data_IF_095880984584
#
_entry.id   IF_095880984584
#
_cell.length_a   1.000
_cell.length_b   1.000
_cell.length_c   1.000
_cell.angle_alpha   90.00
_cell.angle_beta   90.00
_cell.angle_gamma   90.00
#
_symmetry.space_group_name_H-M   'P 1'
#
loop_
_entity.id
_entity.type
_entity.pdbx_description
1 polymer ?
#
# COMPACT_ATOMS: atom_id res chain seq x y z
N UNK A 1 -28.04 7.04 -25.48
CA UNK A 1 -27.13 6.01 -25.19
C UNK A 1 -27.90 6.13 -23.38
N UNK A 2 -27.93 4.77 -22.33
CA UNK A 2 -28.17 4.71 -21.19
C UNK A 2 -27.13 4.44 -20.71
N UNK A 3 -26.64 5.61 -19.93
CA UNK A 3 -25.08 4.99 -19.20
C UNK A 3 -25.45 3.99 -18.18
N UNK A 4 -25.10 2.56 -18.23
CA UNK A 4 -24.71 1.86 -17.03
C UNK A 4 -24.26 2.09 -16.37
N UNK A 5 -24.22 2.56 -15.21
CA UNK A 5 -23.40 2.72 -13.88
C UNK A 5 -23.46 1.45 -13.12
N UNK A 6 -22.69 0.91 -13.81
CA UNK A 6 -22.03 -0.24 -12.77
C UNK A 6 -21.67 0.35 -11.27
N UNK A 7 -22.49 0.10 -10.27
CA UNK A 7 -22.73 0.25 -8.90
C UNK A 7 -21.22 -1.07 -9.01
N UNK A 8 -20.21 -0.76 -8.70
CA UNK A 8 -19.41 -1.84 -8.58
C UNK A 8 -19.51 -2.09 -6.90
N UNK A 9 -19.79 -3.31 -6.88
CA UNK A 9 -20.16 -3.98 -5.67
C UNK A 9 -19.29 -4.30 -4.88
N UNK A 10 -18.33 -3.41 -4.28
CA UNK A 10 -17.65 -2.93 -3.17
C UNK A 10 -17.83 -3.58 -2.16
N UNK A 11 -19.12 -4.03 -1.53
CA UNK A 11 -19.43 -4.10 -0.21
C UNK A 11 -18.02 -5.58 0.44
N UNK A 12 -17.63 -5.38 1.36
CA UNK A 12 -16.62 -6.22 2.02
C UNK A 12 -15.38 -6.59 1.08
N UNK A 13 -15.27 -5.64 0.27
CA UNK A 13 -13.70 -5.33 -0.27
C UNK A 13 -12.85 -4.45 0.45
N UNK A 14 -11.58 -5.27 0.83
CA UNK A 14 -10.55 -4.55 1.33
C UNK A 14 -10.18 -3.23 0.36
N UNK A 15 -10.48 -2.44 0.77
CA UNK A 15 -9.59 -0.91 0.05
C UNK A 15 -8.33 0.04 0.90
N UNK A 16 -8.12 -0.48 1.70
CA UNK A 16 -7.16 -0.09 2.39
C UNK A 16 -5.67 -0.82 2.61
N UNK A 17 -4.60 -0.28 2.49
CA UNK A 17 -3.44 -0.83 2.64
C UNK A 17 -3.18 -2.04 4.11
N UNK A 18 -2.86 -2.68 3.82
CA UNK A 18 -3.38 -3.57 5.44
C UNK A 18 -1.76 -4.64 5.38
N UNK A 19 -1.22 -4.61 6.53
CA UNK A 19 0.01 -5.61 7.39
C UNK A 19 -0.38 -7.02 6.51
N UNK A 20 0.82 -7.45 5.31
CA UNK A 20 0.40 -8.85 4.67
C UNK A 20 -0.26 -8.54 3.12
N UNK A 21 -0.61 -7.63 2.71
CA UNK A 21 -1.81 -7.17 1.58
C UNK A 21 -0.43 -6.35 0.66
N UNK A 22 -0.92 -6.37 -0.13
CA UNK A 22 -0.27 -5.79 -1.52
C UNK A 22 -0.90 -4.24 -1.88
N UNK A 23 0.30 -3.26 -2.07
CA UNK A 23 -0.31 -2.00 -2.38
C UNK A 23 0.50 -1.38 -3.55
N UNK A 24 0.43 -0.87 -4.47
CA UNK A 24 1.48 0.17 -5.63
C UNK A 24 1.89 1.35 -5.30
N UNK A 25 2.93 1.73 -4.88
CA UNK A 25 3.52 3.05 -4.88
C UNK A 25 2.88 4.24 -6.45
N UNK A 26 1.97 4.87 -5.87
CA UNK A 26 1.68 5.25 -6.99
C UNK A 26 2.51 6.88 -7.55
N UNK A 27 3.77 6.90 -7.28
CA UNK A 27 4.80 7.27 -7.74
C UNK A 27 5.54 6.69 -8.78
N UNK A 28 6.26 5.54 -8.38
CA UNK A 28 7.30 4.68 -9.33
C UNK A 28 5.75 3.53 -9.78
N UNK A 29 4.74 3.64 -10.05
CA UNK A 29 3.87 2.43 -10.54
C UNK A 29 4.35 0.44 -10.38
N UNK A 30 5.29 0.51 -9.07
CA UNK A 30 5.59 -0.33 -8.59
C UNK A 30 5.07 -1.32 -7.46
N UNK A 31 5.20 -2.46 -7.51
CA UNK A 31 3.67 -3.29 -6.23
C UNK A 31 5.04 -3.25 -5.18
N UNK A 32 4.11 -3.11 -4.12
CA UNK A 32 5.01 -3.57 -2.78
C UNK A 32 3.84 -4.43 -1.79
N UNK A 33 4.61 -4.74 -1.22
CA UNK A 33 4.27 -5.69 -0.09
C UNK A 33 4.32 -5.25 1.05
N UNK A 34 3.42 -4.52 1.60
CA UNK A 34 3.18 -3.85 2.90
C UNK A 34 3.34 -4.82 4.33
N UNK A 35 4.16 -4.59 4.54
CA UNK A 35 5.17 -5.19 5.99
C UNK A 35 4.19 -5.32 7.11
N UNK A 36 3.53 -3.77 7.66
CA UNK A 36 3.01 -3.40 8.53
C UNK A 36 2.79 -1.78 8.92
N UNK A 37 1.81 -1.30 9.81
CA UNK A 37 1.67 -0.08 10.00
C UNK A 37 3.00 0.48 11.01
N UNK A 38 3.44 1.44 11.20
CA UNK A 38 4.51 2.01 11.68
C UNK A 38 4.21 3.10 12.43
N UNK A 39 2.77 4.25 12.02
CA UNK A 39 2.73 5.24 12.62
C UNK A 39 1.00 5.61 12.57
N UNK A 40 0.30 5.94 12.93
CA UNK A 40 -0.74 6.65 12.70
C UNK A 40 -1.17 7.64 11.91
N UNK A 41 -0.13 8.64 12.22
CA UNK A 41 0.14 9.88 11.06
C UNK A 41 1.23 10.52 10.73
N UNK A 42 1.60 11.06 10.08
CA UNK A 42 2.76 11.93 9.72
C UNK A 42 3.32 12.90 10.49
N UNK A 43 2.74 13.26 11.43
CA UNK A 43 3.15 13.83 12.83
C UNK A 43 3.68 13.16 13.72
N UNK A 44 3.36 12.18 14.21
CA UNK A 44 3.94 11.14 15.20
C UNK A 44 5.06 10.35 14.25
N UNK A 45 5.28 10.14 13.12
CA UNK A 45 6.29 9.50 12.09
C UNK A 45 7.36 10.71 12.10
N UNK A 46 6.99 11.72 11.91
CA UNK A 46 8.34 13.03 11.68
C UNK A 46 9.04 13.50 13.44
N UNK A 47 7.91 13.27 14.08
CA UNK A 47 8.86 13.90 15.75
C UNK A 47 9.33 12.11 16.08
N UNK A 48 9.21 11.07 15.28
CA UNK A 48 9.85 9.68 15.88
C UNK A 48 11.62 9.60 14.82
N UNK A 49 11.10 9.70 13.68
CA UNK A 49 12.34 9.65 12.67
C UNK A 49 12.84 10.59 12.34
N UNK A 50 12.54 11.88 12.36
CA UNK A 50 13.66 12.99 12.38
C UNK A 50 13.18 13.09 10.34
N UNK A 51 12.06 12.75 9.89
CA UNK A 51 11.98 12.37 8.36
C UNK A 51 10.25 13.18 8.45
N UNK A 52 10.26 14.37 7.12
CA UNK A 52 9.06 14.61 6.74
C UNK A 52 8.51 13.92 5.15
N UNK A 53 7.51 13.02 5.75
CA UNK A 53 6.90 12.30 4.45
C UNK A 53 5.69 12.78 3.78
N UNK A 54 5.38 13.90 4.68
CA UNK A 54 4.29 15.08 3.61
C UNK A 54 5.03 15.83 2.61
N UNK A 55 6.00 16.74 2.80
CA UNK A 55 7.08 17.48 1.79
C UNK A 55 8.12 16.32 1.25
N UNK A 56 8.28 14.75 1.84
CA UNK A 56 9.32 14.47 0.56
C UNK A 56 8.35 13.45 -0.57
N UNK A 57 9.24 14.03 -1.88
CA UNK A 57 8.38 13.51 -3.12
C UNK A 57 7.12 14.01 -3.52
N UNK A 58 6.52 15.07 -2.70
CA UNK A 58 5.22 15.38 -2.83
C UNK A 58 5.06 15.51 -4.51
N UNK A 59 3.15 15.41 -4.64
CA UNK A 59 2.92 15.97 -5.96
C UNK A 59 1.75 15.95 -6.07
N UNK A 60 0.97 17.25 -6.59
CA UNK A 60 -0.09 17.71 -6.84
C UNK A 60 -1.61 16.46 -6.81
N UNK A 61 -0.97 15.37 -7.32
CA UNK A 61 -2.27 14.39 -7.43
C UNK A 61 -2.30 13.22 -6.61
N UNK A 62 -1.36 13.49 -5.63
CA UNK A 62 -1.15 11.81 -4.94
C UNK A 62 -2.39 12.71 -3.32
N UNK A 63 -2.95 11.91 -2.94
CA UNK A 63 -3.83 12.16 -1.96
C UNK A 63 -3.00 12.26 -0.65
N UNK A 64 -2.23 12.27 -0.39
CA UNK A 64 -1.46 12.54 0.75
C UNK A 64 -1.54 13.73 2.08
N UNK A 65 -2.21 13.30 2.87
CA UNK A 65 -2.59 13.81 4.32
C UNK A 65 -1.79 14.07 5.41
N UNK A 66 -1.55 15.02 6.63
CA UNK A 66 -0.65 14.91 7.27
C UNK A 66 -1.84 13.62 8.60
N UNK A 67 -2.89 13.31 8.54
CA UNK A 67 -3.36 12.04 9.25
C UNK A 67 -3.45 10.97 8.25
N UNK A 68 -2.69 10.96 7.56
CA UNK A 68 -1.80 9.60 6.91
C UNK A 68 -1.42 8.82 7.52
N UNK A 69 -1.78 7.24 7.45
CA UNK A 69 -1.40 6.36 8.50
C UNK A 69 0.22 5.95 7.23
N UNK A 70 1.46 5.58 8.11
CA UNK A 70 2.62 5.34 7.79
C UNK A 70 2.42 3.62 7.84
N UNK A 71 2.79 3.09 6.34
CA UNK A 71 3.11 1.57 6.66
C UNK A 71 4.59 1.68 5.70
N UNK A 72 5.23 0.38 6.48
CA UNK A 72 6.91 -0.02 6.26
C UNK A 72 6.61 -0.89 5.26
N UNK A 73 7.25 -0.75 3.84
CA UNK A 73 6.87 -1.91 2.72
C UNK A 73 7.87 -1.83 1.91
N UNK A 74 7.62 -3.05 1.30
CA UNK A 74 9.46 -3.74 0.77
C UNK A 74 8.69 -3.42 -1.27
N UNK A 75 9.37 -3.27 -1.86
CA UNK A 75 9.32 -3.74 -3.46
C UNK A 75 9.41 -5.22 -4.21
N UNK A 76 8.55 -5.52 -4.51
CA UNK A 76 8.41 -6.69 -4.91
C UNK A 76 9.56 -7.68 -5.66
N UNK A 77 9.40 -6.10 -6.73
CA UNK A 77 10.71 -6.64 -7.55
C UNK A 77 12.52 -7.23 -6.83
N UNK A 78 12.20 -6.19 -5.60
CA UNK A 78 13.64 -6.55 -4.62
C UNK A 78 13.78 -8.48 -4.25
N UNK A 79 12.52 -9.12 -4.29
CA UNK A 79 12.44 -9.71 -3.77
C UNK A 79 12.69 -10.92 -5.19
N UNK A 80 13.36 -11.95 -5.12
CA UNK A 80 13.77 -12.72 -5.72
C UNK A 80 13.44 -14.48 -5.41
N UNK A 81 13.17 -15.49 -5.96
CA UNK A 81 12.91 -16.84 -5.87
C UNK A 81 13.95 -17.03 -5.14
N UNK A 82 15.63 -16.77 -5.64
CA UNK A 82 16.46 -17.63 -5.54
C UNK A 82 16.95 -16.84 -3.84
N UNK A 83 16.59 -15.60 -3.72
CA UNK A 83 16.79 -14.66 -2.21
C UNK A 83 15.87 -14.56 -1.45
N UNK A 84 14.61 -15.12 -1.59
CA UNK A 84 13.58 -15.57 -0.58
C UNK A 84 13.70 -16.13 0.89
N UNK A 85 15.00 -16.39 0.50
CA UNK A 85 15.84 -17.14 2.29
C UNK A 85 16.46 -15.78 3.29
N UNK A 86 16.90 -14.66 2.60
CA UNK A 86 17.43 -13.54 2.71
C UNK A 86 16.22 -12.42 3.03
N UNK A 87 14.81 -13.03 2.77
CA UNK A 87 13.86 -11.89 3.22
C UNK A 87 14.18 -10.69 3.95
N UNK A 88 14.36 -11.54 4.90
CA UNK A 88 13.99 -10.33 6.48
C UNK A 88 15.65 -9.18 6.57
N UNK A 89 16.49 -9.63 5.33
CA UNK A 89 17.70 -8.92 5.24
C UNK A 89 17.55 -7.44 4.19
N UNK A 90 16.30 -8.19 3.58
CA UNK A 90 15.71 -6.47 2.45
C UNK A 90 15.33 -5.61 2.84
N UNK A 91 16.06 -4.63 2.18
CA UNK A 91 15.62 -3.10 2.44
C UNK A 91 13.96 -2.83 2.15
N UNK A 92 13.60 -1.93 3.40
CA UNK A 92 12.33 -1.58 3.61
C UNK A 92 12.20 -0.23 3.69
N UNK A 93 11.06 0.57 3.37
CA UNK A 93 10.70 2.14 3.40
C UNK A 93 9.50 2.14 3.18
N UNK A 94 9.28 3.39 3.92
CA UNK A 94 7.86 4.09 5.03
C UNK A 94 7.00 4.72 3.79
N UNK A 95 5.33 4.37 3.65
CA UNK A 95 5.00 5.54 2.77
C UNK A 95 3.80 5.71 3.68
N UNK A 96 3.40 7.10 3.50
CA UNK A 96 2.19 7.53 3.83
C UNK A 96 1.43 6.78 3.09
N UNK A 97 0.00 6.54 3.51
CA UNK A 97 -1.06 6.45 3.08
C UNK A 97 -1.82 6.74 1.73
N UNK A 98 -1.78 7.88 1.26
CA UNK A 98 -2.01 8.77 0.17
C UNK A 98 -1.42 8.51 -0.84
N UNK A 99 0.11 8.05 -0.73
CA UNK A 99 0.59 7.54 -1.47
C UNK A 99 0.76 5.93 -2.39
N UNK A 100 0.04 5.30 -1.53
CA UNK A 100 -0.25 3.64 -1.92
C UNK A 100 -1.77 3.75 -2.38
N UNK A 101 -1.83 3.31 -3.57
CA UNK A 101 -3.14 1.98 -3.80
C UNK A 101 -3.69 0.81 -3.74
N UNK A 102 -4.06 0.77 -2.70
CA UNK A 102 -4.02 -1.12 -2.71
C UNK A 102 -4.86 -2.10 -3.60
N UNK A 103 -4.16 -3.29 -3.62
CA UNK A 103 -5.13 -4.31 -4.54
C UNK A 103 -5.24 -5.25 -3.95
N UNK A 104 -6.79 -5.29 -4.19
CA UNK A 104 -7.96 -6.31 -3.45
C UNK A 104 -7.67 -8.04 -3.95
N UNK A 105 -6.36 -8.05 -4.00
CA UNK A 105 -6.33 -9.70 -4.35
C UNK A 105 -7.56 -10.76 -3.36
N UNK A 106 -7.63 -10.49 -2.56
CA UNK A 106 -8.24 -11.27 -1.99
C UNK A 106 -9.70 -11.97 -2.49
N UNK A 107 -10.08 -11.05 -3.29
CA UNK A 107 -11.43 -11.92 -3.64
C UNK A 107 -11.38 -12.24 -5.26
N UNK A 108 -9.60 -12.22 -5.48
CA UNK A 108 -9.40 -13.25 -6.91
C UNK A 108 -9.50 -15.04 -6.53
N UNK A 109 -9.40 -15.31 -5.57
CA UNK A 109 -9.29 -16.41 -4.76
C UNK A 109 -10.71 -16.97 -4.36
N UNK A 110 -11.77 -16.27 -4.49
CA UNK A 110 -12.93 -16.65 -3.62
C UNK A 110 -14.23 -17.39 -4.91
N UNK A 111 -13.59 -17.53 -6.25
CA UNK A 111 -14.44 -17.59 -7.15
C UNK A 111 -14.23 -19.61 -7.27
N UNK A 112 -13.66 -20.09 -6.88
CA UNK A 112 -12.56 -21.93 -6.82
C UNK A 112 -13.61 -22.38 -5.71
N UNK A 113 -14.34 -22.21 -5.40
CA UNK A 113 -15.36 -24.04 -4.66
C UNK A 113 -16.61 -23.58 -3.90
N UNK A 114 -17.55 -24.09 -4.74
CA UNK A 114 -18.50 -25.10 -4.30
C UNK A 114 -19.93 -24.75 -5.63
N UNK A 115 -19.61 -26.06 -5.97
CA UNK A 115 -20.98 -26.49 -6.47
C UNK A 115 -20.45 -27.96 -7.06
#
# INVERSE_FOLDING_TARGET
>A
MPEHNTELGLEGVQTEPMSGGIAFDLVTRQPLFVVREVADGLAEYHDEEDFDLLGYKTHPYLPVRADDTVYECVYLSDITIDGVHTWGDTQTYDFPRGRLAHVPIEQAWSTGGDD
#
